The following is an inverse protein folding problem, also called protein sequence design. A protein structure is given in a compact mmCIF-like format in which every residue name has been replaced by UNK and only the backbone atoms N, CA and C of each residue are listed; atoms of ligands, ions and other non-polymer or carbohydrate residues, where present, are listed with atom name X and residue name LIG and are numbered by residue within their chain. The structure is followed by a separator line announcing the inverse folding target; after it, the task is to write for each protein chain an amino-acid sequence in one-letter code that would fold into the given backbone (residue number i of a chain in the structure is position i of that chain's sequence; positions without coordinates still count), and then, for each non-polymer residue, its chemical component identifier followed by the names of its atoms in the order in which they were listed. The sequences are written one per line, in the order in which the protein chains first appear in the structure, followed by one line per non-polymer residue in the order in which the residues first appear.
data_IF_693949255706
#
_entry.id   IF_693949255706
#
_cell.length_a   1.000
_cell.length_b   1.000
_cell.length_c   1.000
_cell.angle_alpha   90.00
_cell.angle_beta   90.00
_cell.angle_gamma   90.00
#
_symmetry.space_group_name_H-M   'P 1'
#
loop_
_entity.id
_entity.type
_entity.pdbx_description
1 polymer ?
#
# COMPACT_ATOMS: atom_id res chain seq x y z
N UNK A 1 -45.68 -34.57 19.38
CA UNK A 1 -44.27 -34.98 19.67
C UNK A 1 -43.78 -34.97 18.32
N UNK A 2 -43.89 -35.20 16.83
CA UNK A 2 -42.99 -34.90 15.69
C UNK A 2 -43.05 -33.31 15.28
N UNK A 3 -44.04 -32.81 15.57
CA UNK A 3 -43.89 -31.13 15.09
C UNK A 3 -42.65 -30.53 16.19
N UNK A 4 -42.32 -30.72 17.31
CA UNK A 4 -41.46 -30.58 18.65
C UNK A 4 -40.29 -30.97 17.92
N UNK A 5 -40.17 -31.98 17.66
CA UNK A 5 -38.70 -32.12 17.22
C UNK A 5 -38.44 -31.23 15.69
N UNK A 6 -39.46 -30.81 15.51
CA UNK A 6 -38.69 -30.26 13.82
C UNK A 6 -38.56 -28.65 14.60
N UNK A 7 -39.33 -28.42 14.91
CA UNK A 7 -39.43 -26.81 15.65
C UNK A 7 -37.54 -26.57 15.92
N UNK A 8 -37.62 -27.56 17.04
CA UNK A 8 -35.89 -27.86 17.68
C UNK A 8 -34.81 -28.49 17.46
N UNK A 9 -34.86 -28.56 16.06
CA UNK A 9 -34.16 -28.71 15.42
C UNK A 9 -33.69 -27.42 14.15
N UNK A 10 -34.61 -27.19 13.67
CA UNK A 10 -34.61 -25.45 13.16
C UNK A 10 -34.29 -24.64 13.89
N UNK A 11 -34.85 -24.32 15.37
CA UNK A 11 -34.50 -23.60 16.35
C UNK A 11 -32.55 -23.56 16.46
N UNK A 12 -31.84 -25.06 16.49
CA UNK A 12 -30.80 -25.70 16.53
C UNK A 12 -30.03 -25.00 15.35
N UNK A 13 -30.64 -24.85 13.85
CA UNK A 13 -29.86 -24.66 12.84
C UNK A 13 -29.66 -23.16 13.01
N UNK A 14 -31.09 -22.28 12.85
CA UNK A 14 -31.12 -21.16 13.16
C UNK A 14 -29.85 -20.08 14.22
N UNK A 15 -29.46 -20.44 15.08
CA UNK A 15 -28.79 -20.39 16.35
C UNK A 15 -27.15 -20.83 15.35
N UNK A 16 -26.79 -21.73 15.22
CA UNK A 16 -25.86 -22.05 14.55
C UNK A 16 -25.40 -21.37 13.04
N UNK A 17 -26.12 -20.86 12.18
CA UNK A 17 -26.03 -20.04 11.22
C UNK A 17 -25.96 -18.41 11.48
N UNK A 18 -26.13 -17.97 12.88
CA UNK A 18 -26.15 -16.56 13.67
C UNK A 18 -24.65 -16.88 14.00
N UNK A 19 -24.17 -17.65 14.97
CA UNK A 19 -22.94 -17.93 15.22
C UNK A 19 -21.82 -18.00 14.44
N UNK A 20 -21.92 -18.52 13.41
CA UNK A 20 -21.19 -18.30 11.84
C UNK A 20 -21.32 -16.93 11.20
N UNK A 21 -22.60 -16.28 10.99
CA UNK A 21 -22.66 -14.81 10.69
C UNK A 21 -21.69 -13.95 11.24
N UNK A 22 -22.17 -13.74 13.00
CA UNK A 22 -21.27 -13.12 14.04
C UNK A 22 -19.65 -13.21 13.47
N UNK A 23 -19.24 -14.60 14.15
CA UNK A 23 -18.23 -15.02 13.75
C UNK A 23 -16.85 -14.13 12.43
N UNK A 24 -17.58 -14.55 11.30
CA UNK A 24 -17.39 -13.40 9.79
C UNK A 24 -17.34 -12.06 10.19
N UNK A 25 -18.13 -11.79 10.86
CA UNK A 25 -18.79 -9.90 10.64
C UNK A 25 -17.33 -9.80 11.55
N UNK A 26 -16.95 -10.37 12.98
CA UNK A 26 -15.64 -9.87 13.93
C UNK A 26 -14.18 -10.36 13.09
N UNK A 27 -14.51 -11.04 12.55
CA UNK A 27 -13.47 -11.40 11.75
C UNK A 27 -12.83 -10.31 10.33
N UNK A 28 -13.76 -10.03 9.88
CA UNK A 28 -13.80 -8.67 8.71
C UNK A 28 -13.57 -7.33 9.22
N UNK A 29 -14.16 -6.96 10.83
CA UNK A 29 -13.69 -5.94 11.37
C UNK A 29 -12.55 -5.63 12.38
N UNK A 30 -12.02 -6.89 12.30
CA UNK A 30 -10.40 -7.41 13.32
C UNK A 30 -9.71 -6.81 12.02
N UNK A 31 -10.02 -7.54 10.75
CA UNK A 31 -9.00 -7.24 9.72
C UNK A 31 -9.06 -5.41 9.03
N UNK A 32 -9.79 -4.90 9.29
CA UNK A 32 -10.18 -3.98 8.61
C UNK A 32 -9.25 -2.74 9.56
N UNK A 33 -9.35 -3.09 11.12
CA UNK A 33 -8.80 -2.14 11.95
C UNK A 33 -7.17 -2.29 11.94
N UNK A 34 -6.62 -3.52 11.43
CA UNK A 34 -5.52 -3.94 11.66
C UNK A 34 -4.69 -3.63 10.49
N UNK A 35 -5.60 -3.13 8.93
CA UNK A 35 -5.01 -2.91 7.63
C UNK A 35 -5.10 -1.07 8.05
N UNK A 36 -6.13 -0.26 9.09
CA UNK A 36 -6.32 0.89 9.06
C UNK A 36 -4.98 1.16 10.20
N UNK A 37 -4.64 0.19 11.34
CA UNK A 37 -3.74 0.70 11.95
C UNK A 37 -2.16 0.49 11.26
N UNK A 38 -2.23 -0.75 10.14
CA UNK A 38 -0.88 -0.22 9.43
C UNK A 38 -0.61 0.64 8.43
N UNK A 39 -1.53 1.39 7.62
CA UNK A 39 -1.58 2.72 7.39
C UNK A 39 -1.32 3.70 7.86
N UNK A 40 -1.76 3.49 9.20
CA UNK A 40 -1.48 5.29 10.41
C UNK A 40 -0.11 4.95 10.57
N UNK A 41 0.35 3.96 10.66
CA UNK A 41 2.15 3.56 10.85
C UNK A 41 3.18 4.03 9.67
N UNK A 42 2.65 4.10 8.70
CA UNK A 42 3.68 4.25 7.24
C UNK A 42 3.62 5.57 6.97
N UNK A 43 4.86 6.03 6.40
CA UNK A 43 4.86 7.20 5.79
C UNK A 43 5.12 7.04 4.57
N UNK A 44 5.23 8.34 3.70
CA UNK A 44 5.55 8.19 2.07
C UNK A 44 6.29 9.39 1.77
N UNK A 45 7.15 9.44 0.79
CA UNK A 45 8.20 10.08 0.41
C UNK A 45 8.19 9.77 -1.21
N UNK A 46 8.28 11.29 -2.08
CA UNK A 46 9.13 11.13 -3.60
C UNK A 46 10.34 11.51 -4.05
N UNK A 47 10.61 10.47 -4.87
CA UNK A 47 11.87 10.77 -4.94
C UNK A 47 11.67 10.98 -6.59
N UNK A 48 12.80 11.72 -6.80
CA UNK A 48 12.54 12.36 -8.35
C UNK A 48 14.43 12.61 -8.88
N UNK A 49 14.60 11.66 -9.47
CA UNK A 49 16.33 11.54 -9.72
C UNK A 49 16.72 11.24 -10.81
N UNK A 50 16.58 11.08 -12.29
CA UNK A 50 17.18 9.93 -13.46
C UNK A 50 16.20 8.93 -13.59
N UNK A 51 16.46 7.99 -13.85
CA UNK A 51 15.92 6.78 -14.45
C UNK A 51 15.46 5.90 -13.27
N UNK A 52 13.75 5.88 -13.44
CA UNK A 52 13.42 5.37 -12.02
C UNK A 52 13.20 3.95 -11.57
N UNK A 53 13.57 2.80 -12.49
CA UNK A 53 14.16 1.86 -12.28
C UNK A 53 15.02 1.20 -11.59
N UNK A 54 16.29 1.94 -11.96
CA UNK A 54 17.51 1.89 -10.93
C UNK A 54 16.82 2.22 -9.87
N UNK A 55 16.13 3.57 -9.44
CA UNK A 55 16.27 4.24 -8.14
C UNK A 55 15.14 3.31 -7.60
N UNK A 56 14.43 2.40 -7.94
CA UNK A 56 13.60 2.01 -7.45
C UNK A 56 13.85 0.38 -7.12
N UNK A 57 14.53 -0.07 -8.05
CA UNK A 57 15.78 -1.06 -7.62
C UNK A 57 16.19 -1.09 -6.54
N UNK A 58 16.68 -0.21 -6.20
CA UNK A 58 17.75 0.17 -5.00
C UNK A 58 16.90 0.16 -3.99
N UNK A 59 15.86 1.32 -3.91
CA UNK A 59 14.83 1.73 -3.12
C UNK A 59 14.42 0.47 -2.37
N UNK A 60 13.62 -0.26 -2.69
CA UNK A 60 12.65 -1.43 -2.62
C UNK A 60 13.81 -2.75 -2.12
N UNK A 61 14.79 -2.24 -1.97
CA UNK A 61 15.66 -3.25 -0.97
C UNK A 61 15.87 -2.85 0.52
N UNK A 62 15.75 -1.73 0.84
CA UNK A 62 15.96 -0.95 2.08
C UNK A 62 15.01 -1.56 3.04
N UNK A 63 15.59 -2.12 4.22
CA UNK A 63 14.62 -2.77 5.06
C UNK A 63 13.95 -2.14 5.53
N UNK A 64 12.49 -1.77 5.97
CA UNK A 64 11.44 -0.81 6.63
C UNK A 64 10.90 -0.26 5.21
N UNK A 65 11.43 -0.43 3.87
CA UNK A 65 10.47 0.16 2.81
C UNK A 65 9.29 -1.04 2.60
N UNK A 66 8.27 -0.75 2.36
CA UNK A 66 7.26 -1.26 2.38
C UNK A 66 6.57 -1.90 1.02
N UNK A 67 6.48 -0.93 0.10
CA UNK A 67 6.02 -0.65 -0.80
C UNK A 67 6.54 0.46 -2.06
N UNK A 68 6.81 0.46 -3.28
CA UNK A 68 7.31 1.66 -4.22
C UNK A 68 6.39 1.42 -5.11
N UNK A 69 6.57 2.51 -6.00
CA UNK A 69 5.65 2.61 -7.36
C UNK A 69 6.21 3.31 -8.03
N UNK A 70 6.60 3.94 -9.68
CA UNK A 70 6.97 4.80 -10.21
C UNK A 70 5.87 5.35 -10.44
N UNK A 71 6.45 6.55 -11.55
CA UNK A 71 5.66 7.14 -12.11
C UNK A 71 5.69 8.71 -12.35
N UNK A 72 5.44 9.55 -12.85
CA UNK A 72 5.76 10.93 -13.63
C UNK A 72 5.17 11.87 -12.42
N UNK A 73 5.83 12.94 -12.09
CA UNK A 73 5.32 13.97 -10.94
C UNK A 73 5.57 15.27 -11.83
N UNK A 74 4.90 16.48 -11.07
CA UNK A 74 5.19 18.01 -11.55
C UNK A 74 5.29 18.28 -13.06
N UNK A 75 3.79 17.59 -13.62
CA UNK A 75 3.91 17.81 -15.29
C UNK A 75 3.10 18.96 -15.77
N UNK A 76 2.56 19.23 -16.74
CA UNK A 76 1.85 20.00 -16.88
C UNK A 76 0.48 19.55 -18.15
N UNK A 77 0.86 18.35 -18.62
CA UNK A 77 -0.20 17.53 -19.48
C UNK A 77 -1.01 16.31 -18.25
N UNK A 78 -2.06 16.41 -19.44
CA UNK A 78 -3.25 15.17 -18.68
C UNK A 78 -2.34 13.62 -19.33
N UNK A 79 -2.26 12.59 -18.32
CA UNK A 79 -1.38 11.48 -19.03
C UNK A 79 -0.75 11.10 -20.02
N UNK A 80 0.77 11.98 -19.57
CA UNK A 80 1.61 11.70 -20.41
C UNK A 80 2.15 10.12 -20.90
N UNK A 81 2.56 10.29 -22.04
CA UNK A 81 3.61 8.68 -22.78
C UNK A 81 4.97 9.18 -22.12
N UNK A 82 5.43 7.79 -22.05
CA UNK A 82 7.13 8.14 -22.06
C UNK A 82 8.08 8.53 -22.87
N UNK A 83 7.38 8.76 -24.06
CA UNK A 83 8.44 9.60 -25.00
C UNK A 83 8.47 10.94 -24.64
N UNK A 84 6.60 11.42 -24.29
CA UNK A 84 6.39 13.18 -24.47
C UNK A 84 7.08 13.55 -22.73
N UNK A 85 7.18 12.82 -21.80
CA UNK A 85 8.46 12.92 -20.73
C UNK A 85 9.55 12.98 -21.06
N UNK A 86 10.32 11.94 -21.86
CA UNK A 86 11.87 11.77 -22.08
C UNK A 86 12.07 12.93 -23.18
N UNK A 87 10.54 13.60 -23.79
CA UNK A 87 11.14 14.98 -24.54
C UNK A 87 11.95 16.39 -23.93
N UNK A 88 11.26 16.43 -22.28
CA UNK A 88 11.67 17.05 -22.09
C UNK A 88 10.84 18.74 -21.61
N UNK A 89 9.79 18.69 -22.34
CA UNK A 89 9.02 19.27 -22.85
C UNK A 89 7.66 19.36 -21.53
N UNK A 90 7.47 18.44 -20.68
CA UNK A 90 6.03 18.36 -19.89
C UNK A 90 6.44 18.61 -19.03
N UNK A 91 7.27 18.80 -18.44
CA UNK A 91 8.01 19.25 -17.13
C UNK A 91 7.69 18.06 -16.53
N UNK A 92 7.37 16.59 -16.75
CA UNK A 92 7.54 15.33 -15.72
C UNK A 92 8.68 15.27 -15.66
N UNK A 93 9.41 15.06 -14.19
CA UNK A 93 10.20 13.94 -13.53
C UNK A 93 9.50 12.13 -13.45
N UNK A 94 10.60 11.40 -13.71
CA UNK A 94 10.64 10.18 -13.48
C UNK A 94 10.74 10.45 -12.09
N UNK A 95 10.05 9.43 -11.65
CA UNK A 95 9.47 9.53 -9.78
C UNK A 95 9.16 8.16 -9.07
N UNK A 96 10.00 7.90 -7.89
CA UNK A 96 9.16 6.70 -7.16
C UNK A 96 9.14 7.33 -5.94
N UNK A 97 7.47 6.92 -5.65
CA UNK A 97 6.91 6.66 -4.67
C UNK A 97 7.31 5.95 -3.84
N UNK A 98 7.82 6.07 -2.13
CA UNK A 98 8.41 4.93 -1.33
C UNK A 98 7.08 5.30 -0.15
N UNK A 99 6.62 4.38 0.03
CA UNK A 99 5.66 4.19 1.53
C UNK A 99 7.10 3.15 2.49
N UNK A 100 6.83 3.63 3.49
CA UNK A 100 8.37 3.15 4.30
C UNK A 100 7.51 3.00 5.72
N UNK A 101 7.82 2.19 6.54
CA UNK A 101 7.69 2.50 8.23
C UNK A 101 8.79 2.85 9.08
N UNK A 102 8.77 4.14 9.44
CA UNK A 102 9.48 5.20 10.25
C UNK A 102 9.87 4.46 11.47
N UNK A 103 9.25 3.89 12.06
CA UNK A 103 10.26 2.64 13.46
C UNK A 103 11.31 1.70 12.64
N UNK A 104 10.77 1.72 10.94
CA UNK A 104 12.34 0.68 10.94
C UNK A 104 13.85 1.62 10.01
N UNK A 105 12.72 2.41 9.21
CA UNK A 105 13.81 3.00 8.69
C UNK A 105 13.54 4.48 8.41
N UNK A 106 14.56 5.60 9.26
CA UNK A 106 14.13 7.01 8.94
C UNK A 106 14.08 7.40 8.19
N UNK A 107 13.51 8.81 7.73
CA UNK A 107 13.75 9.51 6.81
C UNK A 107 14.65 10.10 6.67
N UNK A 108 15.69 10.73 7.14
CA UNK A 108 17.33 11.22 7.15
C UNK A 108 17.72 9.91 6.13
N UNK A 109 17.81 9.09 6.72
CA UNK A 109 18.76 7.37 6.82
C UNK A 109 18.34 7.38 4.71
N UNK A 110 17.08 7.40 4.31
CA UNK A 110 16.16 7.25 3.28
C UNK A 110 17.02 8.26 1.89
N UNK A 111 16.63 9.47 2.42
CA UNK A 111 17.71 10.74 1.85
C UNK A 111 19.19 10.32 1.76
N UNK A 112 19.62 10.50 2.65
CA UNK A 112 20.71 9.46 2.36
C UNK A 112 21.50 8.80 1.43
N UNK A 113 20.53 7.45 1.32
CA UNK A 113 20.72 6.31 0.38
C UNK A 113 20.83 7.00 -0.62
N UNK A 114 19.31 7.48 -0.78
CA UNK A 114 18.96 7.92 -2.04
C UNK A 114 19.75 8.66 -2.65
N UNK A 115 20.35 9.73 -2.11
CA UNK A 115 21.60 10.60 -2.70
C UNK A 115 22.90 9.54 -3.10
N UNK A 116 23.13 8.59 -3.02
CA UNK A 116 23.80 7.71 -3.08
C UNK A 116 23.76 7.14 -4.58
N UNK A 117 22.38 6.85 -5.03
CA UNK A 117 21.87 6.49 -6.36
C UNK A 117 21.82 7.20 -7.41
N UNK A 118 21.77 8.34 -7.02
CA UNK A 118 22.15 9.63 -8.47
C UNK A 118 23.07 10.16 -8.10
N UNK A 119 24.32 10.04 -9.64
CA UNK A 119 24.98 11.10 -9.58
C UNK A 119 25.28 12.54 -10.11
N UNK A 120 25.78 12.85 -9.22
CA UNK A 120 25.80 14.83 -9.05
C UNK A 120 26.30 15.27 -10.56
#
# INVERSE_FOLDING_TARGET
MKEIKITVIFILLLTSYLQVMNAQNVQSNNLKKQENQKMKDQSEIYFAGGCFWGTEHFLKQIGGVESTLVGYANGNIANPTYEQVCSGNTNFAETVKVTYDPRKVRLPLLIDLYFKTIDP
#
